data_IF_210800235803
#
_entry.id   IF_210800235803
#
_cell.length_a   1.000
_cell.length_b   1.000
_cell.length_c   1.000
_cell.angle_alpha   90.00
_cell.angle_beta   90.00
_cell.angle_gamma   90.00
#
_symmetry.space_group_name_H-M   'P 1'
#
loop_
_entity.id
_entity.type
_entity.pdbx_description
1 polymer ?
#
# COMPACT_ATOMS: atom_id res chain seq x y z
N UNK A 1 12.93 -20.36 0.49
CA UNK A 1 14.82 -20.81 0.53
C UNK A 1 15.39 -20.40 1.87
N UNK A 2 14.64 -20.70 2.89
CA UNK A 2 15.13 -20.51 4.26
C UNK A 2 15.22 -21.66 5.20
N UNK A 3 16.10 -22.49 5.41
CA UNK A 3 16.12 -23.25 6.78
C UNK A 3 17.61 -24.25 6.46
N UNK A 4 18.22 -23.34 6.28
CA UNK A 4 19.76 -23.76 6.38
C UNK A 4 20.66 -23.33 7.04
N UNK A 5 20.18 -22.60 8.12
CA UNK A 5 21.37 -21.97 9.14
C UNK A 5 21.33 -22.41 10.42
N UNK A 6 21.53 -23.72 11.00
CA UNK A 6 21.51 -24.08 12.38
C UNK A 6 21.74 -24.88 12.39
N UNK A 7 23.04 -25.78 11.96
CA UNK A 7 23.72 -26.31 12.34
C UNK A 7 25.36 -26.17 12.10
N UNK A 8 26.12 -25.66 12.95
CA UNK A 8 27.22 -25.33 13.19
C UNK A 8 27.93 -24.78 14.31
N UNK A 9 27.22 -24.08 15.78
CA UNK A 9 27.66 -23.48 17.03
C UNK A 9 27.95 -24.82 18.05
N UNK A 10 28.21 -26.00 17.90
CA UNK A 10 28.36 -26.89 18.79
C UNK A 10 29.81 -27.34 18.74
N UNK A 11 30.68 -27.18 18.65
CA UNK A 11 32.10 -27.33 19.39
C UNK A 11 33.14 -26.36 19.46
N UNK A 12 33.47 -25.80 21.08
CA UNK A 12 34.20 -25.42 21.01
C UNK A 12 34.26 -25.66 22.48
N UNK A 13 35.73 -26.39 22.66
CA UNK A 13 35.99 -26.76 24.31
C UNK A 13 36.91 -26.12 24.86
N UNK A 14 36.86 -25.31 26.21
CA UNK A 14 37.07 -24.79 27.08
C UNK A 14 38.75 -25.27 27.38
N UNK A 15 39.43 -25.00 27.74
CA UNK A 15 40.88 -25.57 28.13
C UNK A 15 40.90 -24.38 29.63
N UNK A 16 41.33 -25.65 31.25
CA UNK A 16 41.13 -24.90 32.37
C UNK A 16 41.56 -23.75 32.74
N UNK A 17 41.28 -23.34 34.26
CA UNK A 17 41.16 -22.70 34.95
C UNK A 17 42.42 -22.75 35.58
N UNK A 18 43.33 -22.04 35.28
CA UNK A 18 45.06 -22.05 36.22
C UNK A 18 45.42 -20.72 36.86
N UNK A 19 45.07 -20.83 38.23
CA UNK A 19 44.83 -19.68 39.28
C UNK A 19 46.82 -18.78 39.60
N UNK A 20 46.47 -17.30 39.06
CA UNK A 20 47.58 -16.58 38.89
C UNK A 20 47.53 -15.28 39.28
N UNK A 21 46.86 -14.78 40.61
CA UNK A 21 46.24 -13.59 40.89
C UNK A 21 46.99 -12.36 41.33
N UNK A 22 47.06 -11.70 40.89
CA UNK A 22 47.47 -10.42 41.05
C UNK A 22 47.91 -8.95 39.73
N UNK A 23 46.66 -8.57 39.27
CA UNK A 23 46.92 -7.80 38.20
C UNK A 23 45.43 -7.05 38.01
N UNK A 24 44.20 -7.17 38.88
CA UNK A 24 42.80 -6.88 38.69
C UNK A 24 42.11 -5.64 38.79
N UNK A 25 43.34 -4.75 39.42
CA UNK A 25 43.17 -3.38 39.56
C UNK A 25 42.74 -2.65 38.48
N UNK A 26 43.76 -2.60 37.78
CA UNK A 26 43.36 -1.95 36.11
C UNK A 26 43.06 -2.18 34.55
N UNK A 27 42.55 -3.12 34.80
CA UNK A 27 41.86 -3.71 33.87
C UNK A 27 40.68 -3.47 34.11
N UNK A 28 39.98 -3.44 35.10
CA UNK A 28 38.21 -3.69 35.32
C UNK A 28 37.54 -1.90 35.29
N UNK A 29 38.98 -0.57 34.86
CA UNK A 29 38.62 0.47 34.42
C UNK A 29 38.20 0.81 33.25
N UNK A 30 39.78 0.04 32.43
CA UNK A 30 39.21 -0.11 31.02
C UNK A 30 37.78 -0.62 30.37
N UNK A 31 37.35 -1.68 30.68
CA UNK A 31 36.46 -2.31 30.30
C UNK A 31 35.11 -1.52 30.81
N UNK A 32 35.25 -0.44 31.86
CA UNK A 32 33.79 -0.06 32.38
C UNK A 32 33.73 1.71 31.35
N UNK A 33 34.69 1.98 30.67
CA UNK A 33 34.75 2.82 29.41
C UNK A 33 34.29 2.37 27.70
N UNK A 34 34.32 0.54 27.76
CA UNK A 34 33.81 0.61 26.32
C UNK A 34 32.44 0.00 26.53
N UNK A 35 31.60 -0.34 27.68
CA UNK A 35 30.39 -0.77 28.21
C UNK A 35 29.86 0.55 27.71
N UNK A 36 29.99 1.68 27.79
CA UNK A 36 29.42 2.82 27.75
C UNK A 36 28.54 2.86 26.30
N UNK A 37 29.20 1.87 24.98
CA UNK A 37 29.14 1.94 23.92
C UNK A 37 28.30 0.91 23.31
N UNK A 38 27.05 1.07 24.34
CA UNK A 38 26.19 -0.12 23.92
C UNK A 38 24.34 0.64 23.76
N UNK A 39 23.99 1.26 21.84
CA UNK A 39 22.86 1.40 22.54
C UNK A 39 21.66 0.27 22.95
N UNK A 40 20.59 0.54 23.32
CA UNK A 40 19.81 -0.04 23.64
C UNK A 40 19.10 -0.88 22.70
N UNK A 41 19.09 -2.43 22.38
CA UNK A 41 18.13 -3.07 21.70
C UNK A 41 16.60 -2.85 21.91
N UNK A 42 15.89 -2.85 20.66
CA UNK A 42 14.13 -2.15 20.58
C UNK A 42 13.81 -3.47 21.62
N UNK A 43 13.14 -3.05 22.52
CA UNK A 43 11.97 -4.16 23.05
C UNK A 43 10.63 -3.86 22.46
N UNK A 44 10.59 -5.23 22.26
CA UNK A 44 9.30 -5.53 21.43
C UNK A 44 8.54 -5.14 22.63
N UNK A 45 6.75 -4.30 22.24
CA UNK A 45 6.07 -3.61 22.89
C UNK A 45 4.85 -5.07 22.65
N UNK A 46 4.69 -6.00 23.42
CA UNK A 46 3.71 -6.89 23.77
C UNK A 46 2.76 -5.70 24.27
N UNK A 47 1.51 -5.45 23.97
CA UNK A 47 -0.06 -5.09 23.93
C UNK A 47 -0.32 -4.56 25.40
N UNK A 48 -0.45 -3.11 25.66
CA UNK A 48 -1.77 -2.33 25.87
C UNK A 48 -1.43 -1.08 26.40
N UNK A 49 -2.10 -0.27 25.59
CA UNK A 49 -2.44 0.82 25.04
C UNK A 49 -2.03 2.50 25.89
N UNK A 50 -1.74 3.30 26.10
CA UNK A 50 -1.99 4.53 25.73
C UNK A 50 -1.71 5.82 24.72
N UNK A 51 -2.87 5.74 24.25
CA UNK A 51 -2.65 7.44 22.91
C UNK A 51 -2.39 8.44 23.84
N UNK A 52 -1.38 9.50 23.03
CA UNK A 52 -1.08 10.24 23.52
C UNK A 52 0.26 10.76 23.78
N UNK A 53 1.33 10.62 23.38
CA UNK A 53 2.64 11.06 23.23
C UNK A 53 3.93 11.31 22.02
N UNK A 54 3.38 10.90 20.71
CA UNK A 54 4.27 10.50 19.64
C UNK A 54 4.65 11.94 18.64
N UNK A 55 4.21 12.95 19.48
CA UNK A 55 4.90 14.67 18.83
C UNK A 55 5.84 15.09 19.05
N UNK A 56 6.51 14.68 20.50
CA UNK A 56 7.75 15.26 21.39
C UNK A 56 8.87 14.02 20.89
N UNK A 57 8.77 12.89 20.56
CA UNK A 57 9.42 11.69 20.44
C UNK A 57 10.67 12.11 19.07
N UNK A 58 9.70 12.90 18.09
CA UNK A 58 10.98 13.03 16.82
C UNK A 58 11.87 14.37 17.09
N UNK A 59 10.99 15.62 18.11
CA UNK A 59 11.96 16.51 18.83
C UNK A 59 13.09 16.25 19.90
N UNK A 60 12.64 15.15 20.37
CA UNK A 60 13.85 14.88 21.80
C UNK A 60 14.99 13.96 21.24
N UNK A 61 14.72 13.09 19.59
CA UNK A 61 15.60 12.73 18.82
C UNK A 61 16.53 13.58 18.20
N UNK A 62 15.99 14.77 17.70
CA UNK A 62 16.46 15.65 17.20
C UNK A 62 17.73 16.65 18.16
N UNK A 63 16.89 16.66 19.18
CA UNK A 63 18.20 17.19 20.27
C UNK A 63 19.16 16.30 20.86
N UNK A 64 18.69 14.94 20.91
CA UNK A 64 20.21 13.96 21.49
C UNK A 64 21.04 14.08 20.10
N UNK A 65 20.40 13.81 18.98
CA UNK A 65 21.53 14.09 17.53
C UNK A 65 22.67 15.60 17.86
N UNK A 66 21.43 16.56 18.09
CA UNK A 66 22.51 17.90 17.91
C UNK A 66 23.79 17.75 19.23
N UNK A 67 23.20 17.06 20.25
CA UNK A 67 23.97 17.12 21.60
C UNK A 67 25.23 16.31 20.89
N UNK A 68 25.08 14.98 20.60
CA UNK A 68 26.05 14.10 20.15
C UNK A 68 26.70 14.72 18.94
N UNK A 69 26.32 15.73 18.35
CA UNK A 69 27.11 15.92 16.84
C UNK A 69 28.12 17.46 17.63
N UNK A 70 27.46 18.03 18.72
CA UNK A 70 28.39 19.06 19.14
C UNK A 70 29.71 17.97 19.91
N UNK A 71 28.87 17.05 20.82
CA UNK A 71 30.46 16.33 21.44
C UNK A 71 31.41 15.95 20.54
N UNK A 72 30.89 15.05 19.66
CA UNK A 72 31.86 14.88 18.41
C UNK A 72 32.44 15.85 17.73
N UNK A 73 32.09 16.84 17.82
CA UNK A 73 32.88 18.46 17.15
C UNK A 73 34.16 18.89 17.85
N UNK A 74 33.39 19.00 19.28
CA UNK A 74 34.57 19.18 20.80
C UNK A 74 35.49 17.68 20.53
N UNK A 75 35.61 16.83 20.40
CA UNK A 75 36.72 15.59 20.42
C UNK A 75 37.21 15.70 19.42
N UNK A 76 36.59 15.96 17.51
CA UNK A 76 37.59 16.54 16.58
C UNK A 76 38.57 17.16 16.95
N UNK A 77 37.85 18.93 17.42
CA UNK A 77 38.82 19.83 17.41
C UNK A 77 40.06 19.61 18.57
N UNK A 78 39.87 18.59 19.56
CA UNK A 78 40.75 18.47 20.41
C UNK A 78 41.83 17.01 19.99
N UNK A 79 41.29 16.47 18.79
CA UNK A 79 42.11 15.87 18.33
C UNK A 79 43.13 16.23 17.31
N UNK A 80 42.41 17.18 16.19
CA UNK A 80 43.68 18.35 15.46
C UNK A 80 44.52 19.32 16.78
N UNK A 81 44.41 19.18 17.81
CA UNK A 81 44.69 20.02 18.44
C UNK A 81 46.29 18.94 18.90
N UNK A 82 46.12 17.90 19.62
CA UNK A 82 46.94 16.98 19.74
C UNK A 82 47.66 16.59 17.91
N UNK A 83 47.29 16.31 17.22
CA UNK A 83 47.85 16.35 15.75
C UNK A 83 48.84 17.38 15.52
N UNK A 84 48.45 18.70 15.62
CA UNK A 84 49.46 19.93 15.76
C UNK A 84 50.63 19.69 16.39
N UNK A 85 50.38 19.12 17.82
CA UNK A 85 51.49 19.10 18.91
C UNK A 85 52.19 17.80 18.65
N UNK A 86 51.78 17.09 17.98
CA UNK A 86 52.58 15.86 17.65
C UNK A 86 53.48 16.22 16.26
N UNK A 87 53.11 17.55 15.56
CA UNK A 87 53.57 17.54 14.46
C UNK A 87 54.57 18.14 14.69
N UNK A 88 54.15 19.39 15.55
CA UNK A 88 55.35 19.92 16.19
C UNK A 88 56.48 19.13 16.42
N UNK A 89 56.18 18.56 17.46
CA UNK A 89 57.25 17.44 18.17
C UNK A 89 57.96 16.87 17.65
N UNK A 90 57.27 16.00 15.87
CA UNK A 90 58.08 15.69 15.40
C UNK A 90 59.28 16.57 14.48
N UNK A 91 58.59 17.71 14.33
CA UNK A 91 59.73 18.56 13.44
C UNK A 91 60.90 19.24 14.85
N UNK A 92 60.76 18.80 16.09
CA UNK A 92 61.51 19.36 16.95
C UNK A 92 62.77 18.34 17.00
N UNK A 93 62.26 16.87 17.36
CA UNK A 93 62.81 15.45 17.09
C UNK A 93 63.57 15.08 15.92
N UNK A 94 63.18 15.91 14.46
CA UNK A 94 64.03 15.85 13.33
C UNK A 94 65.19 16.95 13.32
N UNK A 95 65.21 17.96 14.02
CA UNK A 95 65.54 18.79 14.37
C UNK A 95 66.68 18.27 15.10
N UNK A 96 66.47 18.00 15.86
CA UNK A 96 67.78 16.95 16.82
C UNK A 96 68.19 15.96 16.22
N UNK A 97 67.94 14.90 15.80
CA UNK A 97 68.81 13.38 14.58
C UNK A 97 69.51 14.77 13.92
N UNK A 98 69.54 16.20 13.06
CA UNK A 98 69.86 16.09 12.10
C UNK A 98 71.40 17.25 12.73
N UNK A 99 71.03 17.68 14.50
CA UNK A 99 72.09 18.36 15.04
C UNK A 99 73.30 17.22 15.15
N UNK A 100 72.42 16.09 16.06
CA UNK A 100 72.95 15.17 16.33
C UNK A 100 74.30 13.98 15.22
N UNK A 101 73.42 13.92 14.07
CA UNK A 101 73.93 13.42 12.82
C UNK A 101 75.32 14.51 12.17
N UNK A 102 75.77 16.21 12.71
CA UNK A 102 76.76 16.49 12.64
C UNK A 102 77.48 16.78 13.74
N UNK A 103 77.20 15.96 14.71
CA UNK A 103 78.29 16.08 15.98
C UNK A 103 78.90 14.74 16.38
N UNK A 104 78.55 13.71 15.22
CA UNK A 104 78.73 12.34 14.75
C UNK A 104 80.06 12.70 13.90
N UNK A 105 79.31 13.61 12.42
CA UNK A 105 80.15 13.73 11.76
C UNK A 105 81.54 14.28 12.43
N UNK A 106 81.10 15.31 13.28
CA UNK A 106 82.50 15.63 13.72
C UNK A 106 83.46 15.18 14.18
N UNK A 107 82.55 14.17 15.32
CA UNK A 107 83.86 13.55 16.00
C UNK A 107 84.93 12.22 15.44
N UNK A 108 84.07 11.63 14.34
CA UNK A 108 84.59 11.01 13.18
C UNK A 108 85.89 11.81 12.52
N UNK A 109 85.98 13.03 11.73
CA UNK A 109 86.88 14.01 11.71
C UNK A 109 88.02 13.90 12.71
N UNK A 110 87.28 13.97 13.89
CA UNK A 110 88.11 14.20 15.02
C UNK A 110 89.42 13.00 15.40
N UNK A 111 88.37 11.70 15.36
CA UNK A 111 89.50 10.39 15.47
C UNK A 111 90.08 10.39 14.05
N UNK A 112 90.15 10.84 13.25
CA UNK A 112 90.89 10.04 11.83
C UNK A 112 92.22 11.30 11.81
N UNK A 113 92.13 12.20 12.32
CA UNK A 113 93.30 12.97 12.41
C UNK A 113 94.11 12.56 13.95
N UNK A 114 93.50 11.96 14.77
CA UNK A 114 94.45 11.13 15.88
C UNK A 114 94.77 10.04 15.84
N UNK A 115 93.92 9.36 14.71
CA UNK A 115 94.76 8.18 14.09
C UNK A 115 96.04 8.13 13.46
N UNK A 116 95.81 9.27 12.53
CA UNK A 116 97.27 9.59 11.69
C UNK A 116 98.28 9.92 12.40
N UNK A 117 98.07 10.59 13.42
CA UNK A 117 99.03 10.78 14.82
C UNK A 117 99.48 9.49 15.38
N UNK A 118 99.04 8.59 15.70
CA UNK A 118 99.11 7.57 16.30
C UNK A 118 100.22 6.78 15.68
N UNK A 119 99.86 6.74 13.86
CA UNK A 119 100.71 6.16 12.89
C UNK A 119 102.02 6.58 13.23
N UNK A 120 102.09 7.87 12.83
CA UNK A 120 103.25 8.55 13.13
C UNK A 120 104.88 8.19 14.50
N UNK A 121 103.79 7.77 15.34
CA UNK A 121 104.54 7.63 16.58
C UNK A 121 105.26 6.33 16.41
N UNK A 122 105.10 5.15 15.69
CA UNK A 122 104.89 3.69 16.13
C UNK A 122 106.48 3.23 15.54
N UNK A 123 107.36 3.77 15.15
CA UNK A 123 108.66 3.50 14.31
C UNK A 123 110.09 3.59 15.78
N UNK A 124 109.69 3.68 16.73
CA UNK A 124 111.04 4.34 17.74
C UNK A 124 111.12 3.14 19.07
N UNK A 125 112.01 2.29 18.40
CA UNK A 125 113.37 1.93 19.67
C UNK A 125 112.63 0.82 20.51
N UNK A 126 113.38 -0.52 19.86
CA UNK A 126 114.16 -2.03 21.09
C UNK A 126 115.04 -1.95 21.08
N UNK A 127 116.49 -1.23 21.88
CA UNK A 127 117.71 -1.50 21.80
C UNK A 127 117.71 -2.39 23.26
N UNK A 128 118.44 -3.35 22.95
CA UNK A 128 118.58 -4.29 24.21
C UNK A 128 119.82 -3.67 24.59
N UNK A 129 119.62 -4.02 25.73
CA UNK A 129 121.03 -4.50 27.08
C UNK A 129 121.59 -5.36 28.22
N UNK A 130 121.69 -6.25 27.80
CA UNK A 130 122.46 -7.52 28.54
C UNK A 130 123.08 -7.13 29.75
N UNK A 131 123.20 -7.63 31.11
CA UNK A 131 124.22 -8.35 32.28
C UNK A 131 123.36 -8.61 33.61
N UNK A 132 123.90 -9.36 34.25
CA UNK A 132 124.76 -10.36 34.49
C UNK A 132 124.09 -11.68 35.37
N UNK A 133 124.54 -12.85 35.09
CA UNK A 133 124.26 -13.88 35.04
C UNK A 133 123.68 -14.45 36.66
N UNK A 134 124.10 -13.84 37.78
CA UNK A 134 124.04 -14.54 39.07
C UNK A 134 122.46 -14.16 39.84
N UNK A 135 122.20 -12.67 39.90
CA UNK A 135 120.85 -12.16 40.32
C UNK A 135 119.44 -12.73 39.20
N UNK A 136 120.50 -12.67 37.70
CA UNK A 136 119.35 -13.68 36.53
C UNK A 136 118.50 -14.43 36.68
N UNK A 137 119.14 -15.50 37.58
CA UNK A 137 118.36 -16.87 37.51
C UNK A 137 117.20 -16.73 38.35
N UNK A 138 116.85 -15.86 39.71
CA UNK A 138 115.87 -15.74 40.28
C UNK A 138 114.82 -14.34 39.93
N UNK A 139 115.53 -13.92 39.07
CA UNK A 139 114.78 -12.51 37.80
C UNK A 139 114.58 -13.33 36.87
N UNK A 140 114.95 -14.08 36.49
CA UNK A 140 114.56 -15.01 35.24
C UNK A 140 112.83 -15.80 35.74
N UNK A 141 113.00 -16.34 37.02
CA UNK A 141 112.29 -17.51 37.29
C UNK A 141 110.68 -15.87 37.46
N UNK A 142 110.90 -14.96 38.07
CA UNK A 142 110.23 -14.07 38.58
C UNK A 142 109.40 -13.50 37.62
N UNK A 143 110.36 -13.32 36.54
CA UNK A 143 109.84 -12.89 35.09
C UNK A 143 108.75 -13.80 34.57
N UNK A 144 109.50 -14.95 34.39
CA UNK A 144 108.53 -16.22 33.97
C UNK A 144 107.18 -16.45 34.81
N UNK A 145 107.44 -16.03 35.96
CA UNK A 145 106.01 -16.35 36.48
C UNK A 145 105.47 -14.90 36.71
N UNK A 146 105.81 -13.88 36.16
CA UNK A 146 104.79 -12.76 35.93
C UNK A 146 104.31 -12.77 34.77
N UNK A 147 104.98 -13.32 33.89
CA UNK A 147 104.51 -13.62 32.01
C UNK A 147 103.36 -14.58 32.47
N UNK A 148 103.88 -15.97 33.13
CA UNK A 148 102.46 -16.71 33.12
C UNK A 148 101.34 -16.16 33.92
N UNK A 149 101.31 -15.55 35.04
CA UNK A 149 100.23 -14.83 35.72
C UNK A 149 99.75 -13.83 34.79
N UNK A 150 100.52 -13.24 33.85
CA UNK A 150 99.99 -12.37 32.60
C UNK A 150 99.44 -13.11 31.85
N UNK A 151 100.14 -14.24 31.08
CA UNK A 151 99.12 -15.06 30.03
C UNK A 151 97.96 -15.79 30.46
N UNK A 152 97.96 -16.00 31.95
CA UNK A 152 96.81 -16.77 32.32
C UNK A 152 95.88 -15.83 32.73
N UNK A 153 95.83 -14.66 33.20
CA UNK A 153 95.04 -13.25 33.27
C UNK A 153 94.28 -12.49 31.93
N UNK A 154 95.15 -12.97 31.09
CA UNK A 154 94.50 -12.69 29.46
C UNK A 154 93.85 -13.79 29.05
N UNK A 155 94.61 -15.03 29.37
CA UNK A 155 93.20 -16.41 28.91
C UNK A 155 91.89 -16.48 29.91
N UNK A 156 91.78 -15.72 31.03
CA UNK A 156 90.84 -15.68 31.71
C UNK A 156 89.95 -14.59 31.34
N UNK A 157 90.70 -13.38 30.35
CA UNK A 157 89.65 -12.19 29.90
C UNK A 157 88.96 -12.72 28.66
N UNK A 158 89.71 -13.30 27.76
CA UNK A 158 89.16 -13.63 26.78
C UNK A 158 88.14 -14.91 27.02
N UNK A 159 88.56 -15.80 27.75
CA UNK A 159 87.25 -16.69 27.56
C UNK A 159 85.55 -16.15 28.31
N UNK A 160 86.09 -14.92 29.33
CA UNK A 160 84.72 -14.46 29.40
C UNK A 160 84.48 -13.62 29.00
N UNK A 161 85.16 -12.64 27.70
CA UNK A 161 84.57 -12.48 25.98
C UNK A 161 84.31 -13.78 25.01
N UNK A 162 84.60 -14.74 25.21
CA UNK A 162 84.08 -15.79 24.61
C UNK A 162 82.56 -16.04 24.96
N UNK A 163 82.26 -15.81 26.30
CA UNK A 163 80.84 -16.16 26.94
C UNK A 163 80.23 -15.33 26.69
N UNK A 164 80.77 -14.02 26.60
CA UNK A 164 80.06 -12.75 25.90
C UNK A 164 79.16 -12.76 25.09
N UNK A 165 80.09 -13.18 24.19
CA UNK A 165 80.29 -13.20 22.73
C UNK A 165 79.19 -14.17 22.06
N UNK A 166 78.89 -15.44 22.99
CA UNK A 166 78.07 -16.13 22.87
C UNK A 166 76.49 -15.96 23.18
N UNK A 167 76.56 -15.25 24.77
CA UNK A 167 75.60 -14.85 24.91
C UNK A 167 74.98 -14.02 24.29
N UNK A 168 75.85 -12.83 23.59
CA UNK A 168 75.06 -11.72 22.40
C UNK A 168 74.83 -12.26 21.31
N UNK A 169 75.36 -13.41 20.83
CA UNK A 169 75.18 -14.36 19.77
C UNK A 169 73.12 -14.89 19.75
N UNK A 170 73.35 -15.91 21.00
CA UNK A 170 72.43 -16.29 21.16
C UNK A 170 70.79 -15.16 21.37
N UNK A 171 70.88 -14.36 22.48
CA UNK A 171 70.26 -13.09 22.23
C UNK A 171 69.88 -12.51 20.69
N UNK A 172 70.78 -12.56 19.95
CA UNK A 172 70.33 -11.79 18.39
C UNK A 172 69.61 -12.98 17.94
N UNK A 173 70.13 -14.47 18.13
CA UNK A 173 68.80 -15.37 17.28
C UNK A 173 67.59 -15.02 18.04
N UNK A 174 67.41 -15.02 19.57
CA UNK A 174 66.06 -15.04 19.83
C UNK A 174 65.05 -13.51 19.04
N UNK A 175 65.86 -12.24 19.09
CA UNK A 175 65.68 -10.73 18.65
C UNK A 175 65.21 -11.78 16.90
N UNK A 176 66.20 -12.45 16.03
CA UNK A 176 65.96 -12.57 15.10
C UNK A 176 64.53 -12.99 14.82
N UNK A 177 63.99 -13.91 15.78
CA UNK A 177 63.10 -15.41 15.42
C UNK A 177 62.21 -14.66 16.14
N UNK A 178 61.74 -13.42 17.16
CA UNK A 178 61.19 -12.76 17.30
C UNK A 178 60.55 -11.66 16.51
N UNK A 179 61.27 -11.17 15.73
CA UNK A 179 61.27 -10.37 14.54
C UNK A 179 60.66 -10.77 13.28
N UNK A 180 61.04 -12.30 13.23
CA UNK A 180 60.19 -13.11 12.54
C UNK A 180 58.45 -13.35 12.47
N UNK A 181 58.13 -13.94 13.73
CA UNK A 181 57.02 -13.63 14.18
C UNK A 181 56.11 -12.27 13.62
N UNK A 182 56.66 -11.37 14.56
CA UNK A 182 56.08 -10.18 14.11
C UNK A 182 55.75 -9.54 13.26
N UNK A 183 56.76 -9.73 12.21
CA UNK A 183 56.61 -9.82 10.62
C UNK A 183 55.22 -10.65 10.23
N UNK A 184 54.95 -11.70 10.44
CA UNK A 184 54.27 -12.90 10.23
C UNK A 184 52.81 -11.62 10.66
N UNK A 185 52.94 -11.95 11.73
CA UNK A 185 51.49 -11.08 12.86
C UNK A 185 50.91 -10.05 12.21
N UNK A 186 51.99 -9.25 11.40
CA UNK A 186 51.78 -7.79 10.85
C UNK A 186 51.39 -8.55 9.41
N UNK A 187 51.60 -9.46 8.69
CA UNK A 187 50.87 -9.77 7.05
C UNK A 187 49.82 -10.46 7.98
N UNK A 188 49.75 -11.30 8.34
CA UNK A 188 48.25 -11.71 8.99
C UNK A 188 46.81 -10.48 9.29
N UNK A 189 47.35 -9.27 10.32
CA UNK A 189 46.58 -8.56 10.24
C UNK A 189 46.32 -7.44 9.11
N UNK A 190 47.26 -7.44 8.19
CA UNK A 190 47.11 -6.38 7.17
C UNK A 190 45.89 -7.12 6.14
N UNK A 191 45.81 -8.98 6.31
CA UNK A 191 45.20 -9.46 5.04
C UNK A 191 44.20 -9.05 6.23
N UNK A 192 43.90 -9.91 6.52
CA UNK A 192 42.12 -9.73 7.43
C UNK A 192 41.51 -8.21 7.47
N UNK A 193 42.76 -6.71 7.75
CA UNK A 193 42.29 -5.47 7.10
C UNK A 193 42.01 -5.56 6.42
N UNK A 194 42.21 -6.08 5.43
CA UNK A 194 42.61 -5.77 3.62
C UNK A 194 40.74 -6.83 3.13
N UNK A 195 40.80 -7.75 3.79
CA UNK A 195 39.19 -8.74 3.49
C UNK A 195 38.18 -8.09 4.32
N UNK A 196 38.06 -7.16 4.92
CA UNK A 196 37.36 -6.44 5.99
C UNK A 196 37.01 -5.02 5.07
N UNK A 197 37.87 -4.30 4.92
CA UNK A 197 37.74 -3.20 3.59
C UNK A 197 37.02 -3.32 2.75
N UNK A 198 37.16 -4.51 2.06
CA UNK A 198 36.53 -5.33 0.45
C UNK A 198 35.20 -5.74 1.21
N UNK A 199 34.77 -6.59 1.87
CA UNK A 199 33.52 -6.67 2.62
C UNK A 199 32.70 -5.16 2.59
N UNK A 200 33.43 -4.12 3.08
CA UNK A 200 32.39 -3.07 3.43
C UNK A 200 32.45 -2.01 1.90
N UNK A 201 33.54 -2.27 1.28
CA UNK A 201 33.67 -1.68 -0.49
C UNK A 201 32.13 -2.50 -1.31
N UNK A 202 32.19 -3.67 -0.66
CA UNK A 202 31.24 -4.84 -1.39
C UNK A 202 30.01 -4.59 -1.16
N UNK A 203 29.39 -4.60 0.08
CA UNK A 203 28.46 -4.32 1.33
C UNK A 203 27.63 -2.44 0.36
N UNK A 204 28.60 -1.88 0.16
CA UNK A 204 28.28 -0.39 0.22
C UNK A 204 27.89 -0.56 -1.21
N UNK A 205 28.68 -0.81 -2.53
CA UNK A 205 28.19 -1.48 -3.96
C UNK A 205 26.65 -2.36 -3.88
N UNK A 206 26.47 -2.92 -2.80
CA UNK A 206 25.19 -3.79 -2.75
C UNK A 206 24.15 -2.57 -2.87
N UNK A 207 24.32 -1.88 -1.30
CA UNK A 207 23.28 -0.92 -0.93
C UNK A 207 23.17 0.07 -2.04
N UNK A 208 24.28 0.76 -2.69
CA UNK A 208 24.31 1.30 -3.98
C UNK A 208 23.00 1.08 -5.09
N UNK A 209 23.28 -0.30 -5.17
CA UNK A 209 22.60 -1.18 -6.19
C UNK A 209 20.90 -1.30 -5.80
N UNK A 210 20.81 -1.43 -4.52
CA UNK A 210 19.26 -1.76 -3.89
C UNK A 210 18.48 -0.23 -4.43
N UNK A 211 19.39 1.11 -3.64
CA UNK A 211 19.11 1.99 -3.84
C UNK A 211 18.50 2.59 -5.42
N UNK A 212 19.21 1.92 -6.54
CA UNK A 212 19.40 2.27 -7.91
C UNK A 212 17.97 1.19 -8.07
N UNK A 213 17.74 0.35 -7.72
CA UNK A 213 16.89 -0.92 -8.14
C UNK A 213 15.29 0.10 -7.37
N UNK A 214 15.42 0.29 -6.32
CA UNK A 214 14.45 0.97 -5.65
C UNK A 214 14.09 2.15 -6.12
N UNK A 215 14.90 3.07 -6.69
CA UNK A 215 14.65 4.08 -7.29
C UNK A 215 13.91 4.03 -8.89
N UNK A 216 14.08 3.29 -9.22
CA UNK A 216 13.60 2.60 -10.48
C UNK A 216 11.86 2.16 -10.30
N UNK A 217 12.11 0.86 -9.33
CA UNK A 217 11.00 0.55 -8.80
C UNK A 217 9.63 1.37 -8.76
N UNK A 218 10.32 2.62 -7.67
CA UNK A 218 9.46 3.87 -7.47
C UNK A 218 9.37 4.42 -8.54
N UNK A 219 9.95 4.62 -9.23
CA UNK A 219 9.57 5.44 -11.05
C UNK A 219 8.12 5.28 -11.69
N UNK A 220 8.66 3.48 -11.83
CA UNK A 220 7.60 2.95 -12.47
C UNK A 220 6.44 2.24 -12.04
N UNK A 221 6.48 2.64 -10.40
CA UNK A 221 5.04 2.67 -9.44
C UNK A 221 4.13 4.16 -9.75
N UNK A 222 4.97 5.15 -9.88
CA UNK A 222 4.75 6.67 -9.94
C UNK A 222 4.40 6.82 -11.53
N UNK A 223 4.15 6.17 -12.47
CA UNK A 223 3.96 6.30 -14.03
C UNK A 223 3.03 5.42 -13.99
N UNK A 224 3.03 4.24 -13.30
CA UNK A 224 1.41 3.03 -13.45
C UNK A 224 0.73 3.72 -12.63
N UNK A 225 0.57 4.33 -11.57
CA UNK A 225 -0.15 5.75 -10.53
C UNK A 225 -0.61 6.50 -11.40
N UNK A 226 -0.17 6.88 -12.29
CA UNK A 226 -0.29 8.47 -13.58
C UNK A 226 -1.49 7.94 -14.20
N UNK A 227 -0.73 6.86 -15.13
CA UNK A 227 -1.82 6.69 -16.24
C UNK A 227 -3.01 5.94 -15.53
N UNK A 228 -2.99 4.97 -14.63
CA UNK A 228 -4.39 4.55 -13.87
C UNK A 228 -5.05 5.98 -13.36
N UNK A 229 -4.43 7.10 -13.07
CA UNK A 229 -5.59 8.34 -12.64
C UNK A 229 -5.87 8.73 -13.95
N UNK A 230 -4.88 9.10 -14.91
CA UNK A 230 -5.48 9.60 -16.03
C UNK A 230 -6.41 8.67 -16.91
N UNK A 231 -6.54 7.08 -16.47
CA UNK A 231 -7.55 6.55 -17.29
C UNK A 231 -8.55 6.68 -16.02
N UNK A 232 -9.06 6.48 -15.23
CA UNK A 232 -9.60 6.97 -14.33
C UNK A 232 -10.95 8.45 -14.79
N UNK A 233 -9.68 9.57 -14.94
CA UNK A 233 -10.38 10.65 -15.60
C UNK A 233 -10.83 10.81 -16.98
N UNK A 234 -10.30 9.88 -17.86
CA UNK A 234 -11.04 9.61 -19.12
C UNK A 234 -12.14 8.96 -19.26
N UNK A 235 -12.55 8.03 -18.23
CA UNK A 235 -13.27 7.27 -18.39
C UNK A 235 -14.58 8.54 -17.27
N UNK A 236 -14.39 9.48 -16.59
CA UNK A 236 -15.39 10.34 -16.36
C UNK A 236 -15.45 11.16 -17.34
N UNK A 237 -14.70 11.52 -17.83
CA UNK A 237 -15.18 12.46 -19.92
C UNK A 237 -15.79 11.66 -20.29
N UNK A 238 -15.65 10.80 -20.45
CA UNK A 238 -16.48 9.80 -21.47
C UNK A 238 -18.58 10.06 -20.62
N UNK A 239 -18.11 9.43 -19.58
CA UNK A 239 -19.75 9.12 -18.90
C UNK A 239 -20.16 10.46 -18.64
N UNK A 240 -19.47 11.45 -18.70
CA UNK A 240 -19.73 13.02 -18.31
C UNK A 240 -20.69 13.65 -19.80
N UNK A 241 -19.23 13.01 -21.01
CA UNK A 241 -20.19 13.57 -22.39
C UNK A 241 -21.16 12.59 -22.50
N UNK A 242 -21.32 11.35 -22.79
CA UNK A 242 -22.73 10.39 -22.29
C UNK A 242 -23.64 10.98 -21.98
N UNK A 243 -23.87 11.46 -20.55
CA UNK A 243 -24.51 12.34 -19.59
C UNK A 243 -25.26 13.43 -20.27
N UNK A 244 -24.30 14.37 -20.82
CA UNK A 244 -24.73 16.27 -21.56
C UNK A 244 -25.11 14.99 -23.32
N UNK A 245 -24.91 14.32 -23.49
CA UNK A 245 -25.34 13.77 -24.92
C UNK A 245 -27.00 13.55 -24.40
N UNK A 246 -27.29 13.03 -23.78
CA UNK A 246 -28.64 12.65 -23.32
C UNK A 246 -29.83 13.85 -22.85
N UNK A 247 -28.93 14.19 -22.23
CA UNK A 247 -29.80 15.76 -21.61
C UNK A 247 -29.83 16.51 -22.28
N UNK A 248 -28.82 16.24 -23.78
CA UNK A 248 -29.41 17.39 -24.83
C UNK A 248 -30.38 16.96 -25.80
N UNK A 249 -30.37 15.55 -25.64
CA UNK A 249 -31.45 14.86 -26.41
C UNK A 249 -32.76 14.93 -25.91
N UNK A 250 -32.94 15.09 -24.33
CA UNK A 250 -33.88 14.90 -23.78
C UNK A 250 -34.15 16.50 -23.36
N UNK A 251 -33.76 17.53 -23.28
CA UNK A 251 -33.97 18.74 -23.99
C UNK A 251 -34.47 19.45 -25.35
N UNK A 252 -33.76 18.39 -26.13
CA UNK A 252 -34.52 18.62 -27.65
C UNK A 252 -36.26 17.89 -27.98
N UNK A 253 -36.34 16.59 -27.51
CA UNK A 253 -37.97 16.39 -27.40
C UNK A 253 -38.99 16.98 -26.43
N UNK A 254 -38.54 17.92 -25.14
CA UNK A 254 -39.12 18.97 -24.56
C UNK A 254 -39.37 19.62 -25.01
N UNK A 255 -38.52 20.50 -25.94
CA UNK A 255 -38.62 21.74 -26.88
C UNK A 255 -39.70 21.83 -28.18
N UNK A 256 -39.95 20.20 -28.46
CA UNK A 256 -40.70 19.52 -29.57
C UNK A 256 -41.63 19.38 -29.42
N UNK A 257 -42.34 19.25 -27.77
CA UNK A 257 -43.03 18.67 -26.99
C UNK A 257 -44.18 20.51 -26.68
N UNK A 258 -43.18 21.24 -26.12
CA UNK A 258 -43.62 22.05 -25.86
C UNK A 258 -43.95 23.60 -27.17
N UNK A 259 -43.65 23.02 -28.22
CA UNK A 259 -44.06 23.61 -29.33
C UNK A 259 -45.36 22.75 -30.18
N UNK A 260 -44.89 21.45 -29.72
CA UNK A 260 -46.57 21.20 -30.19
C UNK A 260 -48.13 21.29 -29.20
N UNK A 261 -47.60 21.46 -28.01
CA UNK A 261 -48.41 22.24 -27.21
C UNK A 261 -48.79 23.46 -27.44
N UNK A 262 -48.07 24.30 -28.09
CA UNK A 262 -47.99 25.69 -28.02
C UNK A 262 -49.49 25.83 -29.82
N UNK A 263 -48.51 25.30 -30.77
CA UNK A 263 -49.99 24.78 -31.58
C UNK A 263 -51.13 23.92 -31.32
N UNK A 264 -51.07 22.96 -30.34
CA UNK A 264 -52.54 22.43 -30.04
C UNK A 264 -53.46 23.67 -29.28
N UNK A 265 -52.52 24.64 -28.67
CA UNK A 265 -53.71 25.83 -27.86
C UNK A 265 -53.79 26.95 -28.83
N UNK A 266 -52.98 27.29 -29.50
CA UNK A 266 -53.35 28.20 -31.12
C UNK A 266 -54.22 27.63 -31.52
N UNK A 267 -54.30 26.29 -31.92
CA UNK A 267 -55.70 26.07 -32.51
C UNK A 267 -57.07 25.98 -31.55
N UNK A 268 -56.90 25.39 -30.31
CA UNK A 268 -58.40 25.51 -29.36
C UNK A 268 -58.50 26.86 -29.19
N UNK A 269 -57.33 28.24 -29.22
CA UNK A 269 -58.03 29.48 -29.44
C UNK A 269 -58.96 29.63 -30.33
N UNK A 270 -57.97 29.52 -31.38
CA UNK A 270 -59.15 29.59 -32.73
C UNK A 270 -60.27 28.97 -32.76
N UNK A 271 -60.64 27.44 -32.36
CA UNK A 271 -62.05 27.08 -32.11
C UNK A 271 -62.52 27.76 -31.36
N UNK A 272 -62.33 28.49 -30.42
CA UNK A 272 -62.85 29.30 -29.43
C UNK A 272 -63.71 30.23 -29.56
N UNK A 273 -62.61 31.22 -30.71
CA UNK A 273 -63.35 32.09 -31.28
C UNK A 273 -64.44 32.18 -32.42
N UNK A 274 -63.93 30.75 -33.28
CA UNK A 274 -65.10 30.46 -34.00
C UNK A 274 -66.66 30.00 -33.27
N UNK A 275 -66.54 29.46 -31.98
CA UNK A 275 -67.57 29.10 -31.55
C UNK A 275 -67.95 30.61 -31.19
N UNK A 276 -67.46 31.65 -30.40
CA UNK A 276 -67.29 32.75 -29.75
C UNK A 276 -68.53 33.40 -30.71
N UNK A 277 -68.32 33.74 -32.28
CA UNK A 277 -68.33 34.01 -33.25
C UNK A 277 -69.77 33.37 -33.68
N UNK A 278 -70.25 32.01 -34.11
CA UNK A 278 -71.23 31.28 -34.35
C UNK A 278 -72.15 31.55 -33.14
N UNK A 279 -72.11 31.86 -31.72
CA UNK A 279 -72.82 31.89 -30.76
C UNK A 279 -73.34 32.91 -30.95
N UNK A 280 -72.84 34.24 -31.26
CA UNK A 280 -73.00 35.38 -31.53
C UNK A 280 -74.44 35.63 -32.40
N UNK A 281 -73.88 34.50 -33.72
CA UNK A 281 -74.61 34.79 -35.25
C UNK A 281 -75.61 33.92 -34.92
N UNK A 282 -75.29 33.29 -33.95
CA UNK A 282 -76.81 32.01 -33.59
C UNK A 282 -77.56 32.99 -32.98
N UNK A 283 -77.61 33.93 -31.54
CA UNK A 283 -78.27 34.95 -30.69
C UNK A 283 -78.90 35.96 -31.75
N UNK A 284 -78.25 36.00 -32.93
CA UNK A 284 -79.35 37.15 -33.90
C UNK A 284 -79.74 36.29 -34.16
N UNK A 285 -80.01 35.66 -35.02
CA UNK A 285 -80.75 34.73 -35.65
C UNK A 285 -82.01 34.18 -34.84
N UNK A 286 -81.88 33.24 -33.87
CA UNK A 286 -82.92 33.08 -33.14
C UNK A 286 -83.45 34.56 -32.45
N UNK A 287 -82.72 35.67 -32.59
CA UNK A 287 -83.87 36.92 -32.00
C UNK A 287 -84.47 37.63 -33.12
N UNK A 288 -83.94 37.48 -34.17
CA UNK A 288 -84.57 37.06 -35.61
C UNK A 288 -85.56 36.36 -35.55
N UNK A 289 -85.71 35.11 -35.55
CA UNK A 289 -86.84 34.13 -35.50
C UNK A 289 -88.04 34.70 -34.38
N UNK A 290 -87.75 34.85 -33.03
CA UNK A 290 -88.39 35.50 -32.09
C UNK A 290 -89.61 36.73 -32.75
N UNK A 291 -88.33 37.40 -33.48
CA UNK A 291 -89.60 38.44 -33.51
C UNK A 291 -90.58 38.33 -34.94
N UNK A 292 -90.28 37.25 -35.57
CA UNK A 292 -90.84 36.78 -36.36
C UNK A 292 -91.55 36.01 -36.06
N UNK A 293 -91.70 35.53 -34.84
CA UNK A 293 -92.87 34.72 -33.98
C UNK A 293 -94.20 35.62 -33.35
N UNK A 294 -92.97 36.74 -33.13
CA UNK A 294 -94.01 37.35 -31.87
C UNK A 294 -94.64 38.78 -33.14
N UNK A 295 -94.34 38.74 -34.23
CA UNK A 295 -95.35 39.13 -35.38
C UNK A 295 -96.16 38.05 -36.14
N UNK A 296 -96.34 37.11 -36.45
CA UNK A 296 -96.85 35.84 -36.66
C UNK A 296 -97.87 35.51 -35.71
N UNK A 297 -97.48 35.42 -34.35
CA UNK A 297 -98.03 35.83 -33.66
C UNK A 297 -99.53 37.00 -32.77
N UNK A 298 -98.97 37.90 -33.27
CA UNK A 298 -99.53 39.27 -33.56
C UNK A 298 -100.79 39.18 -34.80
N UNK A 299 -100.08 38.64 -36.24
CA UNK A 299 -101.38 37.96 -37.05
C UNK A 299 -102.22 37.15 -36.83
N UNK A 300 -101.52 36.41 -35.57
CA UNK A 300 -103.02 35.33 -35.09
C UNK A 300 -103.82 35.71 -34.16
N UNK A 301 -103.19 36.48 -33.69
CA UNK A 301 -104.25 36.97 -32.86
C UNK A 301 -105.61 37.89 -33.03
N UNK A 302 -104.90 38.57 -34.11
CA UNK A 302 -105.54 39.32 -35.01
C UNK A 302 -106.65 38.58 -36.18
N UNK A 303 -106.39 37.29 -36.36
CA UNK A 303 -107.34 36.25 -37.15
C UNK A 303 -107.85 35.64 -36.23
N UNK A 304 -107.68 35.12 -34.72
CA UNK A 304 -108.37 35.04 -33.85
C UNK A 304 -109.96 35.51 -33.36
N UNK A 305 -110.32 35.70 -34.25
CA UNK A 305 -112.31 35.84 -33.64
C UNK A 305 -112.87 34.54 -34.29
N UNK A 306 -113.11 33.39 -33.35
CA UNK A 306 -114.13 31.93 -33.34
C UNK A 306 -113.56 31.00 -34.43
N UNK A 307 -114.27 29.61 -34.01
CA UNK A 307 -114.02 28.75 -32.72
C UNK A 307 -113.02 27.68 -32.74
N UNK A 308 -112.77 26.70 -31.78
CA UNK A 308 -112.39 25.51 -31.51
C UNK A 308 -113.44 24.22 -31.86
N UNK A 309 -113.21 23.20 -31.76
CA UNK A 309 -111.88 21.92 -32.05
C UNK A 309 -112.17 20.73 -32.56
N UNK A 310 -111.27 19.86 -33.25
CA UNK A 310 -111.31 18.75 -33.80
C UNK A 310 -111.19 17.67 -33.27
N UNK A 311 -111.38 16.49 -33.15
CA UNK A 311 -111.37 15.09 -32.28
C UNK A 311 -110.03 14.61 -33.01
N UNK A 312 -109.52 14.74 -34.13
CA UNK A 312 -108.12 14.20 -34.82
C UNK A 312 -106.80 14.65 -34.05
N UNK A 313 -107.12 15.49 -32.42
CA UNK A 313 -105.73 15.54 -31.68
C UNK A 313 -105.42 14.15 -30.46
N UNK A 314 -106.90 13.54 -30.51
CA UNK A 314 -106.62 12.43 -29.27
C UNK A 314 -106.32 11.27 -30.41
N UNK A 315 -106.58 11.05 -31.56
CA UNK A 315 -105.41 9.95 -31.98
C UNK A 315 -104.46 10.10 -32.54
N UNK A 316 -103.85 11.76 -32.54
CA UNK A 316 -102.09 11.37 -32.45
C UNK A 316 -101.30 12.10 -31.21
N UNK A 317 -102.48 11.88 -30.23
CA UNK A 317 -101.94 11.83 -28.76
C UNK A 317 -101.42 10.41 -28.63
N UNK A 318 -102.28 9.43 -28.82
CA UNK A 318 -101.75 8.44 -28.50
C UNK A 318 -100.99 7.39 -29.64
N UNK A 319 -100.79 7.99 -30.80
CA UNK A 319 -99.73 7.86 -31.79
C UNK A 319 -98.74 8.03 -31.23
N UNK A 320 -98.59 8.93 -30.36
CA UNK A 320 -97.43 9.72 -29.86
C UNK A 320 -96.37 8.98 -28.81
N UNK A 321 -97.87 8.74 -27.67
CA UNK A 321 -97.69 7.80 -26.64
C UNK A 321 -96.84 6.37 -26.72
N UNK A 322 -97.47 6.01 -27.88
CA UNK A 322 -96.84 4.61 -28.41
C UNK A 322 -95.43 4.89 -28.48
N UNK A 323 -95.12 6.24 -29.39
CA UNK A 323 -93.93 6.34 -30.22
C UNK A 323 -93.00 6.43 -29.25
N UNK A 324 -93.53 7.04 -27.74
CA UNK A 324 -92.75 7.37 -26.38
C UNK A 324 -92.20 5.67 -25.61
N UNK A 325 -93.47 4.78 -25.32
CA UNK A 325 -93.13 3.45 -24.82
C UNK A 325 -92.17 3.07 -25.87
N UNK A 326 -92.27 2.81 -27.38
CA UNK A 326 -90.97 2.21 -28.06
C UNK A 326 -89.69 2.49 -27.31
N UNK A 327 -89.39 3.87 -27.47
CA UNK A 327 -88.53 4.59 -26.84
C UNK A 327 -88.15 4.56 -25.59
N UNK A 328 -88.53 4.31 -25.12
CA UNK A 328 -88.57 3.74 -23.62
C UNK A 328 -88.34 2.61 -23.61
N UNK A 329 -88.45 1.25 -24.28
CA UNK A 329 -87.86 0.17 -24.62
C UNK A 329 -86.29 0.25 -25.04
N UNK A 330 -86.28 1.19 -26.17
CA UNK A 330 -85.35 0.82 -26.58
C UNK A 330 -83.83 1.34 -25.92
N UNK A 331 -84.24 2.33 -24.78
CA UNK A 331 -83.36 2.91 -24.07
C UNK A 331 -82.81 2.42 -22.84
N UNK A 332 -84.01 1.33 -22.63
CA UNK A 332 -83.35 0.13 -21.90
C UNK A 332 -83.05 -0.76 -22.03
N UNK A 333 -83.14 -1.17 -23.76
CA UNK A 333 -82.13 -2.33 -24.26
C UNK A 333 -80.75 -2.08 -24.56
N UNK A 334 -80.26 -0.76 -24.40
CA UNK A 334 -79.41 -0.07 -25.07
C UNK A 334 -78.54 0.54 -23.64
N UNK A 335 -79.54 0.75 -22.22
CA UNK A 335 -78.66 0.31 -21.31
C UNK A 335 -78.20 -1.20 -20.65
N UNK A 336 -78.92 -1.96 -20.71
CA UNK A 336 -78.74 -3.52 -20.62
C UNK A 336 -77.33 -3.60 -21.59
N UNK A 337 -77.86 -3.49 -22.71
CA UNK A 337 -76.42 -3.81 -23.63
C UNK A 337 -74.90 -2.96 -23.24
N UNK A 338 -75.70 -1.83 -22.87
CA UNK A 338 -73.86 -0.65 -21.90
C UNK A 338 -73.20 -1.26 -20.78
N UNK A 339 -73.93 -2.18 -20.02
CA UNK A 339 -73.79 -3.11 -18.75
C UNK A 339 -73.31 -4.09 -18.88
N UNK A 340 -73.90 -4.60 -19.78
CA UNK A 340 -73.36 -6.08 -20.67
C UNK A 340 -72.18 -5.84 -21.17
N UNK A 341 -71.69 -4.65 -22.11
CA UNK A 341 -70.33 -4.37 -22.48
C UNK A 341 -69.61 -3.95 -21.23
N UNK A 342 -70.04 -3.00 -20.32
CA UNK A 342 -68.97 -2.36 -19.20
C UNK A 342 -69.00 -3.78 -18.34
N UNK A 343 -69.78 -4.85 -17.82
CA UNK A 343 -69.18 -6.27 -17.68
C UNK A 343 -68.25 -6.87 -18.08
N UNK A 344 -68.44 -6.94 -19.43
CA UNK A 344 -67.35 -7.58 -20.25
C UNK A 344 -66.22 -6.90 -20.30
N UNK A 345 -66.06 -5.64 -20.59
CA UNK A 345 -64.84 -4.88 -20.57
C UNK A 345 -64.16 -4.99 -18.89
N UNK A 346 -65.24 -4.98 -17.90
CA UNK A 346 -64.43 -5.37 -16.39
C UNK A 346 -63.76 -6.48 -16.23
N UNK A 347 -64.30 -7.88 -17.09
CA UNK A 347 -63.96 -8.84 -16.82
C UNK A 347 -62.30 -9.36 -17.76
N UNK A 348 -62.41 -8.49 -18.68
CA UNK A 348 -61.17 -8.69 -19.86
C UNK A 348 -59.90 -7.57 -18.67
N UNK A 349 -59.89 -7.03 -17.81
CA UNK A 349 -59.36 -6.27 -17.07
C UNK A 349 -58.44 -7.12 -15.67
N UNK A 350 -59.04 -8.44 -15.40
CA UNK A 350 -58.34 -8.95 -14.41
C UNK A 350 -56.65 -9.82 -15.51
N UNK A 351 -57.08 -9.44 -16.49
CA UNK A 351 -55.22 -9.72 -17.27
C UNK A 351 -53.86 -8.26 -16.49
N UNK A 352 -53.13 -8.93 -15.34
CA UNK A 352 -52.66 -8.09 -15.06
C UNK A 352 -51.34 -7.97 -16.50
N UNK A 353 -51.37 -6.14 -16.74
CA UNK A 353 -50.69 -5.70 -17.90
C UNK A 353 -49.00 -6.75 -17.81
N UNK A 354 -48.42 -7.39 -18.82
CA UNK A 354 -47.36 -8.09 -18.63
C UNK A 354 -46.41 -6.64 -18.47
N UNK A 355 -46.28 -5.89 -19.15
CA UNK A 355 -45.37 -4.89 -18.55
C UNK A 355 -45.04 -4.30 -17.11
N UNK A 356 -47.03 -4.17 -16.42
CA UNK A 356 -46.73 -3.89 -14.58
C UNK A 356 -45.81 -4.83 -14.01
N UNK A 357 -46.68 -6.16 -14.38
CA UNK A 357 -45.64 -7.55 -13.93
C UNK A 357 -44.50 -7.19 -13.85
N UNK A 358 -43.40 -7.28 -14.90
CA UNK A 358 -42.05 -7.42 -15.17
C UNK A 358 -42.08 -6.20 -14.36
N UNK A 359 -42.60 -4.82 -14.10
CA UNK A 359 -42.06 -3.38 -13.76
C UNK A 359 -41.75 -3.82 -12.00
N UNK A 360 -43.10 -4.57 -11.62
CA UNK A 360 -42.95 -4.95 -10.16
C UNK A 360 -41.72 -6.03 -9.43
N UNK A 361 -41.95 -7.23 -10.74
CA UNK A 361 -40.60 -8.01 -10.44
C UNK A 361 -39.46 -7.26 -10.58
N UNK A 362 -38.94 -6.11 -11.42
CA UNK A 362 -37.69 -5.92 -11.23
C UNK A 362 -37.49 -4.70 -10.17
N UNK A 363 -38.84 -4.14 -9.90
CA UNK A 363 -38.99 -3.34 -8.83
C UNK A 363 -38.38 -4.12 -7.30
N UNK A 364 -38.71 -5.23 -7.42
CA UNK A 364 -38.78 -6.60 -6.29
C UNK A 364 -37.00 -6.60 -6.19
N UNK A 365 -36.30 -6.86 -7.27
CA UNK A 365 -35.27 -7.25 -7.03
C UNK A 365 -34.26 -6.06 -6.56
N UNK A 366 -34.18 -5.10 -7.30
CA UNK A 366 -33.93 -3.80 -7.87
C UNK A 366 -33.74 -3.24 -6.06
N UNK A 367 -35.16 -2.80 -5.38
CA UNK A 367 -35.07 -2.49 -4.04
C UNK A 367 -34.87 -3.14 -2.76
N UNK A 368 -34.60 -2.08 -2.02
CA UNK A 368 -34.31 -2.51 -0.49
C UNK A 368 -35.22 -2.94 0.34
N UNK A 369 -36.13 -2.04 0.07
CA UNK A 369 -37.65 -2.90 0.29
C UNK A 369 -38.53 -3.62 0.43
N UNK A 370 -37.83 -5.21 -0.26
CA UNK A 370 -38.62 -6.21 -0.98
C UNK A 370 -40.35 -6.73 -0.20
N UNK A 371 -40.07 -6.45 1.30
CA UNK A 371 -41.29 -6.62 1.85
C UNK A 371 -42.42 -6.37 1.41
N UNK A 372 -42.07 -4.52 1.46
CA UNK A 372 -43.63 -3.70 0.41
C UNK A 372 -43.70 -3.72 -0.58
N UNK A 373 -43.05 -4.00 -1.20
CA UNK A 373 -42.85 -4.22 -2.90
C UNK A 373 -43.72 -5.74 -2.92
N UNK A 374 -43.48 -6.80 -2.44
CA UNK A 374 -44.15 -8.17 -1.90
C UNK A 374 -45.42 -7.81 -1.52
N UNK A 375 -45.66 -7.17 -0.69
CA UNK A 375 -46.96 -6.62 -0.34
C UNK A 375 -47.68 -5.85 -1.17
N UNK A 376 -47.41 -5.44 -1.91
CA UNK A 376 -47.75 -4.34 -3.18
C UNK A 376 -48.80 -5.24 -3.95
N UNK A 377 -47.29 -6.31 -4.71
CA UNK A 377 -48.10 -7.40 -5.35
C UNK A 377 -48.66 -8.52 -5.20
N UNK A 378 -48.59 -8.81 -3.86
CA UNK A 378 -50.20 -9.75 -3.28
C UNK A 378 -51.27 -8.93 -3.30
N UNK A 379 -51.61 -7.72 -3.09
CA UNK A 379 -52.75 -6.63 -3.19
C UNK A 379 -53.05 -6.57 -4.68
N UNK A 380 -52.23 -6.32 -5.42
CA UNK A 380 -52.57 -6.26 -6.98
C UNK A 380 -52.91 -7.39 -7.65
N UNK A 381 -52.19 -8.45 -7.03
CA UNK A 381 -52.92 -10.08 -7.72
C UNK A 381 -53.70 -10.87 -6.90
N UNK A 382 -53.97 -9.98 -5.83
CA UNK A 382 -55.30 -10.69 -5.50
C UNK A 382 -54.90 -12.04 -4.48
N UNK A 383 -53.76 -12.10 -4.09
CA UNK A 383 -53.33 -13.20 -3.11
C UNK A 383 -54.14 -13.81 -1.93
N UNK A 384 -54.61 -14.96 -2.41
CA UNK A 384 -55.24 -15.72 -0.89
C UNK A 384 -54.05 -15.60 0.02
N UNK A 385 -54.72 -15.60 1.68
CA UNK A 385 -54.31 -15.79 3.02
C UNK A 385 -52.84 -16.86 3.29
N UNK A 386 -53.35 -17.81 2.54
CA UNK A 386 -52.74 -19.04 2.07
C UNK A 386 -50.96 -18.77 1.57
N UNK A 387 -51.51 -17.81 0.30
CA UNK A 387 -50.25 -17.45 -0.73
C UNK A 387 -49.63 -16.36 0.02
N UNK A 388 -49.57 -15.63 0.57
CA UNK A 388 -49.37 -14.72 1.28
C UNK A 388 -48.23 -15.20 2.51
N UNK A 389 -48.89 -16.44 3.40
CA UNK A 389 -48.09 -17.29 3.81
C UNK A 389 -46.69 -17.66 2.90
N UNK A 390 -46.97 -18.58 1.51
CA UNK A 390 -46.32 -18.95 1.56
C UNK A 390 -44.88 -17.80 0.31
N UNK A 391 -45.13 -17.02 0.24
CA UNK A 391 -44.48 -15.62 -0.33
C UNK A 391 -44.16 -15.11 0.78
N UNK A 392 -44.04 -15.26 2.06
CA UNK A 392 -43.13 -14.51 3.00
C UNK A 392 -43.99 -13.37 3.52
N UNK A 393 -45.31 -12.41 3.24
CA UNK A 393 -45.94 -11.69 3.78
C UNK A 393 -46.83 -11.45 4.83
N UNK A 394 -46.72 -10.94 5.67
CA UNK A 394 -47.13 -11.09 7.15
C UNK A 394 -47.09 -12.36 8.77
N UNK A 395 -45.58 -12.84 8.21
CA UNK A 395 -45.37 -13.46 9.35
C UNK A 395 -44.19 -13.19 9.14
N UNK A 396 -42.95 -13.29 10.67
CA UNK A 396 -41.80 -13.58 11.10
C UNK A 396 -41.49 -15.14 10.87
N UNK A 397 -41.09 -15.29 9.93
CA UNK A 397 -40.81 -16.73 10.09
C UNK A 397 -39.44 -16.61 10.75
N UNK A 398 -39.80 -17.64 12.57
CA UNK A 398 -38.92 -17.36 12.94
C UNK A 398 -37.87 -18.84 12.94
N UNK A 399 -37.54 -19.13 11.78
CA UNK A 399 -35.81 -19.43 11.63
C UNK A 399 -34.95 -19.00 11.08
N UNK A 400 -33.72 -19.10 11.47
CA UNK A 400 -31.95 -18.44 11.37
C UNK A 400 -32.16 -18.51 10.07
N UNK A 401 -32.38 -17.82 8.48
CA UNK A 401 -32.10 -18.08 7.61
C UNK A 401 -33.28 -16.85 6.52
N UNK A 402 -32.68 -16.17 6.26
CA UNK A 402 -33.91 -15.26 5.94
C UNK A 402 -33.95 -15.35 4.38
N UNK A 403 -35.69 -15.73 3.97
CA UNK A 403 -35.78 -15.69 2.61
C UNK A 403 -37.02 -16.51 1.91
N UNK A 404 -37.69 -16.30 2.29
CA UNK A 404 -39.29 -17.29 1.65
C UNK A 404 -38.59 -17.46 0.01
N UNK A 405 -39.47 -18.52 -0.39
CA UNK A 405 -39.16 -19.39 -1.61
C UNK A 405 -38.45 -18.44 -2.71
N UNK A 406 -38.52 -17.37 -2.85
CA UNK A 406 -37.28 -16.79 -3.81
C UNK A 406 -36.15 -16.52 -3.64
N UNK A 407 -35.49 -17.15 -2.21
CA UNK A 407 -34.27 -17.37 -2.22
C UNK A 407 -33.86 -18.88 -2.64
N UNK A 408 -34.48 -19.72 -2.91
CA UNK A 408 -34.06 -20.77 -3.33
C UNK A 408 -33.79 -21.26 -4.81
N UNK A 409 -34.84 -20.11 -5.74
CA UNK A 409 -34.81 -20.24 -6.96
C UNK A 409 -33.67 -19.87 -7.83
N UNK A 410 -33.30 -18.64 -7.12
CA UNK A 410 -32.27 -17.81 -7.49
C UNK A 410 -31.10 -17.41 -6.45
N UNK A 411 -29.67 -18.61 -6.28
CA UNK A 411 -28.63 -18.07 -5.72
C UNK A 411 -28.23 -19.19 -4.65
N UNK A 412 -27.20 -19.98 -5.02
CA UNK A 412 -26.02 -20.48 -3.94
C UNK A 412 -26.29 -21.58 -3.62
N UNK A 413 -25.76 -22.76 -3.57
CA UNK A 413 -24.83 -23.86 -2.98
C UNK A 413 -24.91 -23.24 -1.83
N UNK A 414 -25.48 -23.65 -0.74
CA UNK A 414 -24.24 -23.98 0.73
C UNK A 414 -25.13 -25.56 1.36
N UNK A 415 -23.98 -26.87 1.32
CA UNK A 415 -25.12 -28.35 2.09
C UNK A 415 -25.28 -27.60 3.25
N UNK A 416 -26.53 -28.53 3.51
CA UNK A 416 -26.73 -28.75 4.92
C UNK A 416 -28.39 -29.46 4.23
N UNK A 417 -28.28 -31.02 4.67
CA UNK A 417 -29.47 -31.57 5.11
C UNK A 417 -31.01 -31.38 4.57
N UNK A 418 -32.05 -32.14 4.06
CA UNK A 418 -33.20 -32.63 4.22
C UNK A 418 -34.14 -32.75 2.89
N UNK A 419 -33.77 -34.06 2.30
CA UNK A 419 -35.23 -34.59 1.77
C UNK A 419 -36.11 -33.76 0.57
N UNK A 420 -36.88 -34.12 -0.66
CA UNK A 420 -36.98 -34.96 -1.19
C UNK A 420 -36.90 -35.12 -2.59
N UNK A 421 -36.60 -35.99 -3.59
CA UNK A 421 -36.74 -36.14 -4.85
C UNK A 421 -35.22 -36.16 -5.51
N UNK A 422 -34.87 -37.24 -5.79
CA UNK A 422 -33.62 -37.88 -5.92
C UNK A 422 -32.48 -37.35 -7.61
N UNK A 423 -32.15 -36.55 -7.68
CA UNK A 423 -31.47 -36.06 -8.89
C UNK A 423 -29.95 -36.34 -8.43
N UNK A 424 -29.25 -37.81 -9.11
CA UNK A 424 -27.95 -38.00 -8.92
C UNK A 424 -26.89 -37.12 -8.81
N UNK A 425 -26.36 -36.04 -7.96
CA UNK A 425 -25.78 -35.27 -7.66
C UNK A 425 -24.74 -35.70 -8.48
N UNK A 426 -23.69 -36.49 -8.97
CA UNK A 426 -22.94 -36.84 -9.78
C UNK A 426 -23.14 -36.75 -11.39
N UNK A 427 -23.78 -36.36 -11.69
CA UNK A 427 -24.35 -35.68 -13.15
C UNK A 427 -24.23 -34.42 -13.26
N UNK A 428 -23.84 -33.38 -11.89
CA UNK A 428 -24.16 -32.10 -12.31
C UNK A 428 -22.99 -31.25 -11.93
N UNK A 429 -21.90 -32.36 -11.57
CA UNK A 429 -20.54 -31.80 -11.03
C UNK A 429 -19.68 -31.55 -12.30
N UNK A 430 -19.76 -29.84 -12.77
CA UNK A 430 -18.73 -29.49 -13.86
C UNK A 430 -19.45 -28.99 -15.32
N UNK A 431 -21.28 -29.43 -15.61
CA UNK A 431 -21.84 -28.22 -16.36
C UNK A 431 -22.22 -27.23 -16.48
N UNK A 432 -21.94 -26.19 -17.15
CA UNK A 432 -22.35 -24.78 -16.67
C UNK A 432 -23.75 -24.76 -17.27
N UNK A 433 -24.41 -23.63 -16.15
CA UNK A 433 -26.10 -23.41 -16.19
C UNK A 433 -26.54 -23.41 -17.68
N UNK A 434 -25.85 -22.70 -18.78
CA UNK A 434 -25.74 -22.31 -20.02
C UNK A 434 -26.40 -23.62 -20.56
N UNK A 435 -25.87 -24.99 -20.19
CA UNK A 435 -25.31 -25.89 -20.93
C UNK A 435 -26.95 -27.12 -20.58
N UNK A 436 -26.84 -26.89 -18.97
CA UNK A 436 -28.15 -27.25 -18.86
C UNK A 436 -29.11 -26.73 -19.03
N UNK A 437 -29.57 -25.62 -19.19
CA UNK A 437 -30.99 -24.63 -19.78
C UNK A 437 -30.71 -25.23 -21.29
N UNK A 438 -29.76 -24.97 -22.03
CA UNK A 438 -29.87 -25.59 -23.01
C UNK A 438 -30.42 -26.77 -23.43
N UNK A 439 -30.25 -27.58 -22.82
CA UNK A 439 -30.37 -29.06 -22.37
C UNK A 439 -31.64 -29.40 -22.17
N UNK A 440 -32.56 -28.84 -21.32
CA UNK A 440 -33.74 -28.47 -21.34
C UNK A 440 -35.16 -27.68 -22.31
N UNK A 441 -34.46 -26.96 -22.58
CA UNK A 441 -34.83 -26.27 -24.07
C UNK A 441 -35.06 -27.11 -25.23
N UNK A 442 -34.00 -27.99 -25.42
CA UNK A 442 -33.83 -28.68 -26.81
C UNK A 442 -35.07 -30.41 -26.29
N UNK A 443 -34.96 -30.08 -24.98
CA UNK A 443 -35.70 -31.43 -24.89
C UNK A 443 -37.23 -31.39 -24.18
N UNK A 444 -37.17 -30.17 -23.78
CA UNK A 444 -38.97 -29.65 -24.56
C UNK A 444 -39.56 -29.27 -25.54
N UNK A 445 -38.19 -28.40 -26.44
CA UNK A 445 -38.91 -28.54 -27.71
C UNK A 445 -39.36 -29.87 -28.30
N UNK A 446 -38.47 -31.08 -28.69
CA UNK A 446 -38.65 -32.13 -28.58
C UNK A 446 -39.37 -33.47 -27.81
N UNK A 447 -40.40 -32.72 -26.80
CA UNK A 447 -41.80 -33.23 -26.44
C UNK A 447 -42.66 -32.46 -27.12
N UNK A 448 -42.25 -31.15 -27.93
CA UNK A 448 -43.81 -30.62 -28.47
C UNK A 448 -43.80 -31.33 -29.73
N UNK A 449 -43.48 -32.25 -30.20
CA UNK A 449 -44.05 -32.80 -31.50
C UNK A 449 -45.18 -34.33 -31.30
#
# INVERSE_FOLDING_TARGET
>A
MWNRLTEGLADIVAPEEGTGQEEQDNTDHLWSRFASVVAPLPVSPSSVGAAENDKDEPDLYICDLERALLQRKKQNEALETKIREFESREGELKRQVTEQEVEIAQQKADIQRLQAIRHDSGTWQTENGETPLGLNQEQLVQELHQSQAHIDAVAARCQAYEKELVSLRDEVEELQTANETLQKDKREIRSRLAEYEQGYVEMLAEMEQMKAVNGEEKATLMAKSEDHASSIDSQRLYDLEARLKTSEADKAVAQQDAKRLQRDLDALDGVLHQFQANNRAQKKHVAAVEAELERAKSELQTRQLLPEPNEEAIDDLERVMGKLAKKTHECEQLREALESTATQYNSERDVLDKRLAAQLVVAYVDSNKKGEVLQLMARIMGFTEDEKRRVGVGYPIQVNGGGGLFSSIIGLVAPGEGATTSVDPSTIEGKNFADLWSEYLLEEASKGQ
#
